data_IF_910168147473
#
_entry.id   IF_910168147473
#
_cell.length_a   1.000
_cell.length_b   1.000
_cell.length_c   1.000
_cell.angle_alpha   90.00
_cell.angle_beta   90.00
_cell.angle_gamma   90.00
#
_symmetry.space_group_name_H-M   'P 1'
#
loop_
_entity.id
_entity.type
_entity.pdbx_description
1 polymer ?
#
# COMPACT_ATOMS: atom_id res chain seq x y z
N UNK A 1 16.11 -18.87 6.55
CA UNK A 1 15.73 -17.93 5.73
C UNK A 1 14.14 -17.02 6.39
N UNK A 2 13.34 -17.88 6.80
CA UNK A 2 12.07 -17.10 6.77
C UNK A 2 12.85 -16.56 8.61
N UNK A 3 13.75 -17.01 9.53
CA UNK A 3 14.10 -16.96 10.75
C UNK A 3 15.28 -15.88 11.17
N UNK A 4 15.82 -16.05 9.95
CA UNK A 4 16.95 -14.76 9.88
C UNK A 4 16.83 -13.18 9.66
N UNK A 5 15.21 -13.22 9.70
CA UNK A 5 14.48 -11.87 8.91
C UNK A 5 13.98 -11.00 10.33
N UNK A 6 13.97 -11.55 11.03
CA UNK A 6 13.01 -10.96 12.64
C UNK A 6 14.27 -9.91 13.57
N UNK A 7 15.05 -9.54 12.77
CA UNK A 7 15.47 -8.52 13.51
C UNK A 7 15.17 -7.07 14.01
N UNK A 8 15.65 -6.17 14.66
CA UNK A 8 14.71 -4.87 14.84
C UNK A 8 15.40 -4.13 13.65
N UNK A 9 14.70 -3.27 12.93
CA UNK A 9 15.15 -2.86 11.76
C UNK A 9 14.85 -1.24 11.93
N UNK A 10 15.80 -0.35 11.59
CA UNK A 10 15.99 1.55 11.52
C UNK A 10 14.42 1.83 10.39
N UNK A 11 14.42 1.07 9.13
CA UNK A 11 13.20 1.20 8.12
C UNK A 11 13.03 0.15 7.49
N UNK A 12 12.00 0.18 7.40
CA UNK A 12 10.97 -0.96 6.58
C UNK A 12 10.00 -0.35 5.69
N UNK A 13 10.08 -0.74 4.24
CA UNK A 13 9.38 -0.08 3.12
C UNK A 13 8.58 -1.13 2.18
N UNK A 14 7.15 -0.93 2.72
CA UNK A 14 6.31 -2.23 2.27
C UNK A 14 5.81 -1.68 0.66
N UNK A 15 6.81 -1.90 -0.51
CA UNK A 15 6.80 -1.70 -1.73
C UNK A 15 6.07 -2.24 -2.95
N UNK A 16 6.27 -3.42 -2.22
CA UNK A 16 5.73 -4.75 -3.44
C UNK A 16 4.19 -4.91 -3.57
N UNK A 17 3.61 -4.10 -5.29
CA UNK A 17 2.77 -3.99 -5.56
C UNK A 17 2.55 -4.53 -6.85
N UNK A 18 1.12 -4.89 -6.89
CA UNK A 18 0.38 -4.83 -8.67
C UNK A 18 -0.70 -4.29 -9.14
N UNK A 19 -0.82 -3.52 -10.29
CA UNK A 19 -1.74 -3.10 -10.89
C UNK A 19 -1.69 -4.15 -12.03
N UNK A 20 -1.43 -4.73 -12.38
CA UNK A 20 -2.06 -5.52 -13.54
C UNK A 20 -1.31 -6.73 -13.47
N UNK A 21 -1.72 -7.79 -13.71
CA UNK A 21 -1.43 -9.65 -13.98
C UNK A 21 -2.53 -9.89 -14.15
N UNK A 22 -2.23 -11.20 -14.48
CA UNK A 22 -3.32 -12.57 -15.09
C UNK A 22 -4.07 -12.40 -13.88
N UNK A 23 -5.43 -12.86 -14.07
CA UNK A 23 -6.65 -13.03 -12.85
C UNK A 23 -6.46 -14.52 -12.55
N UNK A 24 -5.29 -14.50 -12.12
CA UNK A 24 -5.47 -16.15 -10.97
C UNK A 24 -6.08 -14.99 -9.74
N UNK A 25 -6.78 -15.38 -9.58
CA UNK A 25 -7.76 -15.79 -8.23
C UNK A 25 -6.95 -17.06 -8.23
N UNK A 26 -6.10 -16.95 -6.18
CA UNK A 26 -5.18 -17.61 -5.62
C UNK A 26 -6.75 -18.80 -5.46
N UNK A 27 -6.07 -20.32 -6.18
CA UNK A 27 -6.72 -21.58 -6.22
C UNK A 27 -7.94 -21.75 -4.87
N UNK A 28 -7.18 -21.59 -4.07
CA UNK A 28 -7.92 -22.07 -2.67
C UNK A 28 -8.87 -20.97 -2.15
N UNK A 29 -9.04 -19.65 -2.34
CA UNK A 29 -10.13 -18.83 -1.90
C UNK A 29 -10.38 -17.98 -3.00
N UNK A 30 -10.49 -18.65 -4.16
CA UNK A 30 -11.00 -17.56 -5.52
C UNK A 30 -10.57 -15.91 -5.38
N UNK A 31 -10.36 -15.55 -4.19
CA UNK A 31 -9.89 -13.87 -4.24
C UNK A 31 -8.95 -13.54 -5.17
N UNK A 32 -8.65 -12.78 -5.61
CA UNK A 32 -7.57 -11.66 -6.54
C UNK A 32 -6.34 -11.59 -5.59
N UNK A 33 -5.45 -11.74 -6.28
CA UNK A 33 -3.66 -11.86 -6.14
C UNK A 33 -3.52 -10.60 -5.59
N UNK A 34 -3.92 -9.65 -6.20
CA UNK A 34 -3.74 -8.19 -6.64
C UNK A 34 -3.99 -7.13 -4.83
N UNK A 35 -5.26 -8.31 -4.43
CA UNK A 35 -5.61 -7.96 -3.23
C UNK A 35 -4.34 -8.38 -1.79
N UNK A 36 -3.81 -9.86 -2.06
CA UNK A 36 -3.51 -10.39 -1.45
C UNK A 36 -1.78 -9.22 -1.36
N UNK A 37 -1.68 -9.06 -2.82
CA UNK A 37 -0.08 -8.65 -2.61
C UNK A 37 -0.47 -6.99 -1.95
N UNK A 38 -1.55 -6.13 -2.70
CA UNK A 38 -1.55 -4.89 -2.20
C UNK A 38 -2.17 -4.81 -0.75
N UNK A 39 -2.38 -5.62 0.02
CA UNK A 39 -3.37 -4.92 1.09
C UNK A 39 -2.95 -6.17 2.02
N UNK A 40 -3.28 -7.55 1.93
CA UNK A 40 -2.68 -8.70 3.20
C UNK A 40 -1.77 -8.81 3.08
N UNK A 41 -0.94 -8.82 2.26
CA UNK A 41 0.87 -9.24 2.87
C UNK A 41 1.65 -8.27 3.58
N UNK A 42 1.10 -6.92 3.17
CA UNK A 42 1.42 -5.93 4.07
C UNK A 42 0.55 -5.63 5.78
N UNK A 43 -0.25 -6.53 5.49
CA UNK A 43 -0.81 -6.71 6.86
C UNK A 43 -0.42 -7.79 7.83
N UNK A 44 0.31 -8.73 7.35
CA UNK A 44 0.86 -9.86 7.95
C UNK A 44 1.81 -9.61 8.27
N UNK A 45 3.01 -8.30 7.21
CA UNK A 45 4.08 -8.14 7.80
C UNK A 45 4.19 -7.62 8.76
N UNK A 46 2.92 -6.54 8.69
CA UNK A 46 3.18 -5.48 9.60
C UNK A 46 2.58 -6.33 11.11
N UNK A 47 2.09 -7.59 11.06
CA UNK A 47 1.47 -8.10 12.39
C UNK A 47 2.97 -9.18 12.73
N UNK A 48 3.49 -9.31 11.99
CA UNK A 48 5.07 -10.45 12.11
C UNK A 48 6.92 -9.64 12.21
N UNK A 49 6.86 -8.17 11.75
CA UNK A 49 7.43 -7.35 11.86
C UNK A 49 7.68 -6.98 13.48
N UNK A 50 8.62 -7.13 14.30
CA UNK A 50 9.35 -6.43 15.42
C UNK A 50 9.49 -4.96 15.06
N UNK A 51 8.93 -4.17 15.73
CA UNK A 51 7.91 -2.56 15.74
C UNK A 51 9.73 -2.00 15.00
N UNK A 52 9.46 -1.59 14.03
CA UNK A 52 10.45 -0.83 13.18
C UNK A 52 10.88 1.05 13.53
N UNK A 53 12.09 1.49 13.51
CA UNK A 53 11.51 2.85 14.08
C UNK A 53 11.04 3.71 12.90
N UNK A 54 11.31 3.01 11.85
CA UNK A 54 10.18 3.71 10.44
C UNK A 54 9.42 2.94 9.84
N UNK A 55 7.81 2.66 8.95
CA UNK A 55 7.79 1.64 9.02
C UNK A 55 6.79 2.97 7.17
N UNK A 56 7.29 2.57 6.22
CA UNK A 56 6.76 2.93 5.21
C UNK A 56 5.56 2.63 3.91
N UNK A 57 4.58 2.78 4.10
CA UNK A 57 3.50 2.44 2.95
C UNK A 57 3.78 2.75 1.93
N UNK A 58 2.72 2.42 0.55
CA UNK A 58 2.90 2.91 -0.34
C UNK A 58 1.49 2.61 -0.79
N UNK A 59 0.21 3.20 -0.93
CA UNK A 59 -0.27 4.62 -1.16
C UNK A 59 0.20 4.89 -2.68
N UNK A 60 -0.83 6.05 -2.80
CA UNK A 60 -1.05 6.68 -4.18
C UNK A 60 -2.04 7.22 -4.45
N UNK A 61 -2.22 8.76 -4.99
CA UNK A 61 -3.19 9.63 -4.89
C UNK A 61 -4.28 8.91 -5.88
N UNK A 62 -4.42 8.25 -6.68
CA UNK A 62 -5.86 7.36 -6.87
C UNK A 62 -6.52 6.84 -5.64
N UNK A 63 -6.22 6.84 -4.48
CA UNK A 63 -7.16 6.68 -3.26
C UNK A 63 -8.39 7.78 -3.35
N UNK A 64 -8.02 8.88 -3.89
CA UNK A 64 -9.39 9.91 -3.53
C UNK A 64 -10.25 9.65 -4.93
N UNK A 65 -10.16 8.55 -5.91
CA UNK A 65 -11.55 8.01 -6.62
C UNK A 65 -11.78 6.47 -6.10
N UNK A 66 -11.34 6.27 -4.99
CA UNK A 66 -11.36 4.50 -4.40
C UNK A 66 -13.09 4.96 -3.65
N UNK A 67 -13.45 4.04 -4.02
CA UNK A 67 -15.12 3.07 -3.08
C UNK A 67 -14.54 3.08 -1.70
N UNK A 68 -15.33 4.12 -0.80
CA UNK A 68 -14.71 4.02 0.89
C UNK A 68 -15.40 2.69 1.17
N UNK A 69 -16.68 1.93 0.81
CA UNK A 69 -17.32 0.63 1.21
C UNK A 69 -16.36 -0.82 1.07
N UNK A 70 -15.72 -0.95 1.86
CA UNK A 70 -15.31 -1.76 2.55
C UNK A 70 -15.65 -3.25 2.63
N UNK A 71 -16.75 -3.53 2.06
CA UNK A 71 -17.29 -4.39 2.05
C UNK A 71 -17.13 -6.06 1.01
N UNK A 72 -16.86 -5.67 0.32
CA UNK A 72 -16.10 -6.39 -1.07
C UNK A 72 -14.84 -6.56 -1.36
N UNK A 73 -13.93 -6.21 -0.56
CA UNK A 73 -11.95 -6.00 -0.76
C UNK A 73 -11.70 -6.93 -1.26
N UNK A 74 -12.19 -8.41 -0.68
CA UNK A 74 -11.18 -9.54 -1.97
C UNK A 74 -11.93 -9.38 -3.11
N UNK A 75 -12.83 -8.51 -3.46
CA UNK A 75 -13.88 -8.92 -5.17
C UNK A 75 -14.14 -10.42 -4.88
N UNK A 76 -15.31 -10.71 -4.29
CA UNK A 76 -15.93 -11.96 -4.90
C UNK A 76 -17.39 -11.60 -5.27
N UNK A 77 -18.42 -10.36 -4.81
CA UNK A 77 -19.59 -9.62 -4.91
C UNK A 77 -19.02 -9.38 -6.61
N UNK A 78 -18.13 -8.63 -6.50
CA UNK A 78 -18.04 -6.98 -7.72
C UNK A 78 -17.40 -7.78 -9.22
N UNK A 79 -17.21 -9.64 -9.03
CA UNK A 79 -16.87 -10.42 -10.33
C UNK A 79 -16.04 -9.44 -11.29
N UNK A 80 -15.33 -10.36 -12.20
CA UNK A 80 -14.48 -9.91 -13.53
C UNK A 80 -14.57 -8.52 -13.66
N UNK A 81 -16.43 -7.91 -14.30
CA UNK A 81 -16.30 -7.34 -15.00
C UNK A 81 -16.16 -5.59 -14.56
N UNK A 82 -15.91 -5.67 -13.15
CA UNK A 82 -15.46 -4.35 -13.04
C UNK A 82 -14.48 -3.97 -13.51
N UNK A 83 -13.95 -2.45 -13.62
CA UNK A 83 -12.79 -2.03 -13.75
C UNK A 83 -11.25 -2.08 -13.16
N UNK A 84 -10.42 -2.75 -13.93
CA UNK A 84 -9.01 -3.18 -13.37
C UNK A 84 -8.90 -1.81 -12.26
N UNK A 85 -8.67 -0.74 -12.96
CA UNK A 85 -8.01 0.19 -12.28
C UNK A 85 -9.01 0.61 -11.05
N UNK A 86 -10.35 0.57 -10.90
CA UNK A 86 -11.44 0.81 -9.68
C UNK A 86 -10.97 -0.13 -9.12
N UNK A 87 -10.10 -0.91 -9.06
CA UNK A 87 -9.81 -2.25 -8.25
C UNK A 87 -8.70 -2.16 -7.70
N UNK A 88 -7.51 -1.50 -8.58
CA UNK A 88 -6.34 -0.91 -7.72
C UNK A 88 -6.49 0.68 -6.91
N UNK A 89 -7.42 1.15 -7.26
CA UNK A 89 -7.72 2.72 -6.69
C UNK A 89 -8.22 2.24 -5.25
N UNK A 90 -9.40 0.99 -5.37
CA UNK A 90 -9.35 0.99 -3.86
C UNK A 90 -8.67 0.31 -3.13
N UNK A 91 -8.00 -0.47 -3.77
CA UNK A 91 -6.58 -0.83 -2.63
C UNK A 91 -5.79 -0.24 -2.30
N UNK A 92 -5.81 1.59 -3.14
CA UNK A 92 -4.68 1.91 -2.47
C UNK A 92 -5.55 2.87 -1.10
N UNK A 93 -6.81 3.20 -1.40
CA UNK A 93 -7.54 3.57 0.19
C UNK A 93 -7.38 2.84 1.47
N UNK A 94 -7.62 1.25 0.52
CA UNK A 94 -7.36 -0.08 1.83
C UNK A 94 -5.10 -0.10 2.84
N UNK A 95 -4.81 0.72 1.60
CA UNK A 95 -3.38 0.79 2.34
C UNK A 95 -3.03 1.68 3.42
N UNK A 96 -3.98 3.38 2.98
CA UNK A 96 -3.65 4.12 3.41
C UNK A 96 -4.66 3.78 5.18
N UNK A 97 -5.93 3.33 5.22
CA UNK A 97 -6.63 2.88 6.33
C UNK A 97 -5.77 1.77 6.95
N UNK A 98 -5.28 1.03 6.21
CA UNK A 98 -3.97 -0.24 7.25
C UNK A 98 -2.98 0.61 7.81
N UNK A 99 -2.24 1.76 6.65
CA UNK A 99 -1.69 2.60 7.79
C UNK A 99 -1.55 3.17 8.83
N UNK A 100 -2.87 3.63 8.47
CA UNK A 100 -3.22 4.63 9.79
C UNK A 100 -3.96 3.51 11.52
N UNK A 101 -4.40 2.22 10.62
CA UNK A 101 -4.60 1.47 11.78
C UNK A 101 -3.41 0.71 12.42
N UNK A 102 -2.02 0.89 11.95
CA UNK A 102 -0.76 0.36 11.94
C UNK A 102 -0.33 1.69 13.22
N UNK A 103 -0.51 2.76 12.67
CA UNK A 103 0.11 4.19 13.05
C UNK A 103 -0.69 4.23 14.91
N UNK A 104 -1.65 3.54 14.58
CA UNK A 104 -2.47 3.83 16.09
C UNK A 104 -2.26 3.18 17.28
N UNK A 105 -1.50 1.85 16.36
CA UNK A 105 -0.91 0.09 16.91
C UNK A 105 0.60 0.35 17.63
N UNK A 106 1.10 1.35 16.51
CA UNK A 106 2.66 0.99 16.73
C UNK A 106 2.91 2.28 17.13
N UNK A 107 3.16 2.37 18.75
CA UNK A 107 3.60 3.03 19.74
C UNK A 107 5.22 3.68 19.97
N UNK A 108 6.29 2.94 19.10
CA UNK A 108 7.32 3.09 18.90
C UNK A 108 7.71 3.45 17.60
N UNK A 109 7.14 3.40 16.08
CA UNK A 109 6.73 3.68 15.04
C UNK A 109 6.71 4.96 14.23
N UNK A 110 7.46 5.61 13.47
CA UNK A 110 7.27 6.76 12.64
C UNK A 110 6.31 5.87 11.55
N UNK A 111 5.12 6.08 10.91
CA UNK A 111 4.12 5.14 10.30
C UNK A 111 4.07 6.08 9.21
N UNK A 112 4.51 6.10 7.85
CA UNK A 112 4.10 6.80 6.77
C UNK A 112 3.47 6.54 5.57
N UNK A 113 3.19 7.08 4.58
CA UNK A 113 1.98 6.55 3.76
C UNK A 113 2.40 7.68 2.49
N UNK A 114 3.17 7.11 1.80
CA UNK A 114 3.87 7.98 0.54
C UNK A 114 2.94 7.54 -1.14
N UNK A 115 3.33 8.71 -2.05
CA UNK A 115 3.29 8.19 -3.21
C UNK A 115 4.41 8.57 -4.11
N UNK A 116 5.22 7.08 -4.93
CA UNK A 116 6.33 6.98 -5.52
C UNK A 116 6.42 7.70 -6.84
N UNK A 117 5.46 8.64 -7.14
CA UNK A 117 5.36 9.67 -8.63
C UNK A 117 4.88 8.21 -9.63
N UNK A 118 4.32 8.91 -10.80
CA UNK A 118 4.05 7.64 -11.94
C UNK A 118 4.97 7.93 -13.16
N UNK A 119 5.85 6.70 -12.16
CA UNK A 119 7.38 6.41 -13.00
C UNK A 119 7.10 5.15 -13.63
N UNK A 120 8.45 5.44 -15.10
CA UNK A 120 8.58 4.55 -15.69
C UNK A 120 8.91 3.16 -15.31
N UNK A 121 7.98 2.30 -15.07
CA UNK A 121 8.55 1.16 -14.78
C UNK A 121 7.16 0.14 -15.43
N UNK A 122 7.12 -1.08 -15.26
CA UNK A 122 6.29 -2.07 -15.50
C UNK A 122 4.99 -1.84 -15.34
N UNK A 123 4.45 -1.46 -13.95
CA UNK A 123 3.00 -0.71 -14.03
C UNK A 123 2.85 1.20 -14.46
N UNK A 124 3.89 1.78 -14.74
CA UNK A 124 3.78 2.96 -15.86
C UNK A 124 3.21 3.00 -16.79
N UNK A 125 4.06 1.54 -17.46
CA UNK A 125 4.17 1.90 -19.33
C UNK A 125 5.04 3.26 -20.04
N UNK A 126 4.79 2.98 -20.97
CA UNK A 126 5.93 3.91 -22.31
C UNK A 126 4.80 5.71 -22.18
N UNK A 127 4.10 6.06 -21.39
CA UNK A 127 3.32 7.17 -21.00
C UNK A 127 3.40 7.95 -19.74
N UNK A 128 4.30 6.90 -18.50
CA UNK A 128 4.88 7.34 -17.65
C UNK A 128 5.62 8.79 -17.70
N UNK A 129 5.27 9.91 -17.09
CA UNK A 129 5.99 10.92 -17.25
C UNK A 129 7.61 11.13 -16.19
N UNK A 130 7.53 10.37 -15.36
CA UNK A 130 8.25 10.40 -14.47
C UNK A 130 9.21 9.05 -14.59
N UNK A 131 11.28 9.56 -14.18
CA UNK A 131 11.76 8.69 -14.52
C UNK A 131 12.33 7.34 -13.15
N UNK A 132 12.56 6.27 -13.32
CA UNK A 132 12.99 5.67 -12.38
C UNK A 132 13.58 5.80 -11.34
N UNK A 133 14.45 7.18 -11.62
CA UNK A 133 15.14 7.77 -10.30
C UNK A 133 14.52 8.36 -9.84
N UNK A 134 13.46 9.13 -9.71
CA UNK A 134 12.77 10.08 -9.34
C UNK A 134 11.78 9.25 -8.39
N UNK A 135 10.99 8.10 -8.53
CA UNK A 135 10.39 7.09 -7.48
C UNK A 135 11.72 6.39 -6.66
N UNK A 136 12.87 6.20 -7.32
CA UNK A 136 14.08 6.02 -5.55
C UNK A 136 14.22 7.29 -5.28
N UNK A 137 14.32 8.62 -5.16
CA UNK A 137 14.74 9.98 -4.61
C UNK A 137 13.51 9.93 -3.64
N UNK A 138 12.34 8.94 -4.43
CA UNK A 138 10.80 9.26 -3.31
C UNK A 138 10.98 8.53 -1.95
N UNK A 139 12.46 7.33 -2.01
CA UNK A 139 12.33 6.22 -1.25
C UNK A 139 13.03 7.11 -0.08
N UNK A 140 13.93 7.84 -0.34
CA UNK A 140 15.19 8.37 0.04
C UNK A 140 15.40 9.96 0.75
N UNK A 141 14.60 10.75 -0.03
CA UNK A 141 14.49 12.24 0.33
C UNK A 141 12.67 12.64 0.52
N UNK A 142 12.56 13.02 1.66
CA UNK A 142 10.89 13.02 2.40
C UNK A 142 10.38 14.20 1.95
N UNK A 143 9.87 14.00 -0.19
CA UNK A 143 9.26 14.89 -0.80
C UNK A 143 8.15 14.26 -0.61
N UNK A 144 6.94 15.44 -1.18
CA UNK A 144 5.51 14.50 -1.18
C UNK A 144 4.97 13.32 -0.58
N UNK A 145 5.35 13.43 1.07
CA UNK A 145 4.54 12.53 1.63
C UNK A 145 2.57 12.35 1.75
N UNK A 146 2.04 11.94 0.79
CA UNK A 146 0.68 12.00 0.85
C UNK A 146 0.24 12.23 2.46
N UNK A 147 0.55 11.34 3.18
CA UNK A 147 0.31 11.39 4.64
C UNK A 147 1.04 11.17 5.72
N UNK A 148 1.48 11.58 6.39
CA UNK A 148 2.63 11.24 7.43
C UNK A 148 1.55 10.78 9.10
N UNK A 149 1.82 9.29 9.16
CA UNK A 149 0.74 9.12 10.36
C UNK A 149 1.20 8.89 11.64
N UNK A 150 1.48 9.47 12.62
CA UNK A 150 2.00 9.57 14.15
C UNK A 150 1.09 9.23 14.98
N UNK A 151 1.10 8.62 16.39
CA UNK A 151 -0.11 7.83 16.92
C UNK A 151 -1.26 9.06 17.65
N UNK A 152 -0.52 10.13 17.61
CA UNK A 152 -1.06 11.32 17.98
C UNK A 152 -1.71 11.82 17.33
N UNK A 153 -1.90 11.73 15.72
CA UNK A 153 -2.53 12.46 14.78
C UNK A 153 -2.95 11.17 13.56
N UNK A 154 -4.27 10.80 14.08
CA UNK A 154 -5.16 10.36 13.36
C UNK A 154 -5.49 11.02 11.93
N UNK A 155 -6.72 10.13 10.89
CA UNK A 155 -6.51 10.78 9.98
C UNK A 155 -7.93 11.87 9.79
N UNK A 156 -7.46 12.85 10.43
CA UNK A 156 -8.08 14.16 10.83
C UNK A 156 -8.96 14.89 9.24
N UNK A 157 -8.05 14.53 8.16
CA UNK A 157 -8.36 15.58 6.58
C UNK A 157 -8.85 14.22 5.67
N UNK A 158 -9.22 13.27 5.86
CA UNK A 158 -9.79 12.29 4.46
C UNK A 158 -10.89 12.73 4.22
N UNK A 159 -11.53 13.42 5.13
CA UNK A 159 -12.96 13.52 4.48
C UNK A 159 -13.42 15.11 4.71
N UNK A 160 -12.70 15.90 4.25
CA UNK A 160 -12.60 17.43 3.91
C UNK A 160 -12.88 17.51 2.35
#
# INVERSE_FOLDING_TARGET
MAEEANGTFDAVILNARLLYGLFRKVPDTGALAMVFVNVIAPYILSCLLKQPKLLIFIASVLHREAKTNVKDIFCFERGERNSKISRHTDSKLNVMLLADAVARRFNSTSVTAVHSGWVLNKIGRQSATDKLDDGVETYVIRVSPVYILNPERSLVNLFK
#
